data_IF_580244346531
#
_entry.id   IF_580244346531
#
_cell.length_a   1.000
_cell.length_b   1.000
_cell.length_c   1.000
_cell.angle_alpha   90.00
_cell.angle_beta   90.00
_cell.angle_gamma   90.00
#
_symmetry.space_group_name_H-M   'P 1'
#
loop_
_entity.id
_entity.type
_entity.pdbx_description
1 polymer ?
#
# COMPACT_ATOMS: atom_id res chain seq x y z
N UNK A 1 -84.43 11.62 -26.14
CA UNK A 1 -85.52 10.28 -25.06
C UNK A 1 -84.58 10.23 -23.78
N UNK A 2 -85.88 9.95 -23.45
CA UNK A 2 -85.44 9.71 -21.43
C UNK A 2 -83.80 9.79 -20.93
N UNK A 3 -83.87 10.46 -19.75
CA UNK A 3 -84.14 10.67 -18.51
C UNK A 3 -83.20 9.03 -17.92
N UNK A 4 -82.74 9.94 -16.64
CA UNK A 4 -82.91 10.46 -15.30
C UNK A 4 -81.87 9.77 -14.32
N UNK A 5 -81.06 10.58 -13.72
CA UNK A 5 -80.98 10.15 -12.55
C UNK A 5 -79.47 8.74 -12.29
N UNK A 6 -79.02 8.54 -11.05
CA UNK A 6 -78.57 9.21 -9.75
C UNK A 6 -77.77 8.81 -8.85
N UNK A 7 -76.77 9.29 -7.82
CA UNK A 7 -76.38 8.80 -7.29
C UNK A 7 -76.07 7.29 -6.42
N UNK A 8 -75.46 6.87 -6.08
CA UNK A 8 -74.87 5.79 -5.27
C UNK A 8 -73.54 6.10 -4.74
N UNK A 9 -73.70 5.48 -3.08
CA UNK A 9 -72.63 5.19 -2.20
C UNK A 9 -72.62 3.49 -1.92
N UNK A 10 -70.99 3.30 -1.56
CA UNK A 10 -71.11 1.34 -1.05
C UNK A 10 -70.31 1.84 -0.16
N UNK A 11 -70.56 0.57 0.63
CA UNK A 11 -69.82 0.63 1.67
C UNK A 11 -69.30 -1.44 1.94
N UNK A 12 -68.46 -1.64 3.42
CA UNK A 12 -68.17 -2.93 3.43
C UNK A 12 -69.08 -4.03 3.58
N UNK A 13 -68.70 -4.82 3.48
CA UNK A 13 -69.40 -6.00 3.96
C UNK A 13 -68.78 -7.20 5.26
N UNK A 14 -69.09 -7.74 6.17
CA UNK A 14 -69.17 -8.73 6.78
C UNK A 14 -69.79 -9.78 7.71
N UNK A 15 -69.69 -10.79 7.97
CA UNK A 15 -68.78 -11.54 8.35
C UNK A 15 -68.45 -12.81 7.78
N UNK A 16 -68.98 -14.11 7.26
CA UNK A 16 -69.45 -14.66 8.92
C UNK A 16 -68.85 -15.49 8.99
N UNK A 17 -68.98 -17.02 10.38
CA UNK A 17 -68.77 -18.45 10.04
C UNK A 17 -69.73 -19.17 10.67
N UNK A 18 -69.59 -20.54 11.33
CA UNK A 18 -68.65 -21.67 11.10
C UNK A 18 -68.50 -22.33 9.77
N UNK A 19 -68.23 -23.87 10.59
CA UNK A 19 -67.72 -24.86 11.39
C UNK A 19 -67.46 -26.40 11.09
N UNK A 20 -66.87 -27.40 12.08
CA UNK A 20 -66.65 -28.44 11.58
C UNK A 20 -65.47 -29.12 12.77
N UNK A 21 -65.55 -30.03 13.60
CA UNK A 21 -64.56 -30.60 14.51
C UNK A 21 -64.33 -31.83 14.12
N UNK A 22 -63.62 -32.53 14.35
CA UNK A 22 -62.31 -33.64 15.63
C UNK A 22 -61.28 -33.81 15.27
N UNK A 23 -60.92 -34.78 16.49
CA UNK A 23 -59.75 -35.14 16.72
C UNK A 23 -59.34 -36.43 16.04
N UNK A 24 -58.50 -37.22 15.49
CA UNK A 24 -56.95 -37.04 16.61
C UNK A 24 -55.80 -38.21 16.14
N UNK A 25 -54.35 -37.68 15.45
CA UNK A 25 -54.04 -38.98 16.13
C UNK A 25 -52.25 -38.57 15.53
N UNK A 26 -51.00 -39.49 16.62
CA UNK A 26 -50.04 -39.08 17.27
C UNK A 26 -48.55 -39.51 15.88
N UNK A 27 -47.61 -38.64 15.48
CA UNK A 27 -46.56 -39.93 15.21
C UNK A 27 -45.58 -38.42 15.33
N UNK A 28 -44.39 -38.58 16.34
CA UNK A 28 -43.32 -37.80 15.94
C UNK A 28 -41.81 -38.50 15.67
N UNK A 29 -40.88 -37.47 15.30
CA UNK A 29 -39.94 -37.79 14.45
C UNK A 29 -38.68 -38.52 15.73
N UNK A 30 -37.90 -38.69 15.76
CA UNK A 30 -37.03 -39.18 16.44
C UNK A 30 -35.47 -38.97 16.59
N UNK A 31 -34.84 -38.91 17.52
CA UNK A 31 -33.24 -38.69 17.76
C UNK A 31 -32.28 -39.72 17.28
N UNK A 32 -31.23 -39.52 16.54
CA UNK A 32 -30.34 -40.52 16.37
C UNK A 32 -29.47 -40.53 17.45
N UNK A 33 -28.75 -41.80 17.85
CA UNK A 33 -28.14 -42.14 19.21
C UNK A 33 -27.03 -41.62 19.22
N UNK A 34 -26.26 -41.34 20.21
CA UNK A 34 -25.02 -41.60 20.71
C UNK A 34 -24.16 -43.16 20.21
N UNK A 35 -22.76 -42.90 19.99
CA UNK A 35 -21.91 -43.98 20.18
C UNK A 35 -20.62 -43.85 20.59
N UNK A 36 -19.61 -44.45 21.68
CA UNK A 36 -18.80 -44.46 21.63
C UNK A 36 -18.46 -45.26 22.99
N UNK A 37 -17.07 -45.78 23.58
CA UNK A 37 -15.64 -45.71 22.59
C UNK A 37 -15.38 -47.24 22.26
N UNK A 38 -13.86 -47.64 21.91
CA UNK A 38 -13.27 -48.29 23.02
C UNK A 38 -12.03 -47.50 23.28
N UNK A 39 -11.37 -47.57 24.36
CA UNK A 39 -10.26 -46.66 24.75
C UNK A 39 -9.16 -47.99 24.59
N UNK A 40 -7.86 -47.43 24.95
CA UNK A 40 -6.73 -48.28 24.80
C UNK A 40 -5.30 -47.44 25.23
N UNK A 41 -4.62 -47.69 26.11
CA UNK A 41 -3.18 -47.97 26.00
C UNK A 41 -2.31 -46.30 25.94
N UNK A 42 -2.08 -46.13 27.46
CA UNK A 42 -1.11 -44.73 27.55
C UNK A 42 -0.06 -46.42 28.30
N UNK A 43 1.50 -45.85 27.77
CA UNK A 43 2.62 -46.18 28.79
C UNK A 43 3.39 -45.17 29.06
N UNK A 44 3.48 -45.25 30.31
CA UNK A 44 4.72 -43.93 30.69
C UNK A 44 6.46 -44.65 29.99
N UNK A 45 7.20 -43.71 30.27
CA UNK A 45 8.34 -44.18 30.41
C UNK A 45 9.45 -43.17 30.29
N UNK A 46 9.87 -42.22 31.62
CA UNK A 46 11.65 -41.82 31.31
C UNK A 46 12.40 -43.62 31.11
N UNK A 47 13.49 -42.90 30.80
CA UNK A 47 14.86 -43.41 31.64
C UNK A 47 15.78 -42.17 31.59
N UNK A 48 16.69 -41.38 32.65
CA UNK A 48 17.88 -40.65 32.32
C UNK A 48 18.58 -41.04 31.81
N UNK A 49 19.40 -40.20 31.43
CA UNK A 49 20.81 -40.76 30.30
C UNK A 49 21.82 -39.73 30.07
N UNK A 50 22.39 -39.01 31.15
CA UNK A 50 24.10 -38.49 30.78
C UNK A 50 25.00 -38.79 30.90
N UNK A 51 25.89 -39.31 30.29
CA UNK A 51 27.49 -38.37 31.10
C UNK A 51 27.75 -37.66 29.63
N UNK A 52 29.21 -37.35 30.74
CA UNK A 52 30.40 -36.24 29.38
C UNK A 52 30.86 -36.72 28.67
N UNK A 53 31.60 -35.89 27.56
CA UNK A 53 32.41 -36.08 26.32
C UNK A 53 33.05 -34.78 26.07
N UNK A 54 33.96 -34.22 26.86
CA UNK A 54 35.26 -33.13 26.18
C UNK A 54 36.36 -34.20 26.46
N UNK A 55 37.22 -33.67 25.20
CA UNK A 55 38.31 -32.63 25.37
C UNK A 55 38.30 -31.95 23.85
N UNK A 56 38.37 -31.02 23.52
CA UNK A 56 39.80 -30.21 23.62
C UNK A 56 40.79 -30.09 23.01
N UNK A 57 41.37 -29.24 22.74
CA UNK A 57 42.70 -29.15 21.50
C UNK A 57 42.05 -29.13 19.74
N UNK A 58 42.83 -28.41 18.85
CA UNK A 58 43.28 -27.38 19.20
C UNK A 58 43.53 -26.50 17.93
N UNK A 59 44.10 -24.97 18.18
CA UNK A 59 44.27 -24.19 17.27
C UNK A 59 45.55 -24.64 16.73
N UNK A 60 46.36 -24.44 15.54
CA UNK A 60 46.84 -22.90 15.07
C UNK A 60 46.38 -22.90 13.21
N UNK A 61 47.27 -21.90 12.80
CA UNK A 61 47.41 -21.56 11.56
C UNK A 61 46.42 -20.51 10.80
N UNK A 62 47.04 -19.44 10.32
CA UNK A 62 47.06 -18.29 9.64
C UNK A 62 48.72 -18.58 8.70
N UNK A 63 48.34 -18.60 7.57
CA UNK A 63 49.75 -17.43 6.86
C UNK A 63 49.42 -16.14 6.97
N UNK A 64 50.88 -14.92 6.94
CA UNK A 64 50.25 -14.30 6.03
C UNK A 64 51.47 -13.64 5.15
N UNK A 65 50.97 -12.78 4.18
CA UNK A 65 52.01 -12.54 2.97
C UNK A 65 52.84 -12.87 2.61
N UNK A 66 53.06 -13.32 1.18
CA UNK A 66 54.24 -13.29 0.02
C UNK A 66 54.07 -12.01 -0.53
N UNK A 67 55.38 -11.14 -0.41
CA UNK A 67 55.31 -9.83 -1.40
C UNK A 67 56.22 -10.64 -2.63
N UNK A 68 56.54 -10.61 -3.60
CA UNK A 68 57.29 -10.22 -4.85
C UNK A 68 57.12 -9.49 -5.60
N UNK A 69 57.54 -7.88 -5.70
CA UNK A 69 57.29 -7.20 -6.55
C UNK A 69 58.70 -7.14 -7.90
N UNK A 70 57.89 -7.36 -8.91
CA UNK A 70 59.01 -6.40 -10.18
C UNK A 70 58.34 -5.33 -10.73
N UNK A 71 59.57 -4.96 -11.13
CA UNK A 71 58.79 -3.76 -11.72
C UNK A 71 58.41 -3.25 -13.73
N UNK A 72 57.84 -2.70 -14.11
CA UNK A 72 58.34 -2.01 -15.27
C UNK A 72 56.93 -1.17 -15.75
N UNK A 73 57.11 0.00 -16.24
CA UNK A 73 56.79 0.37 -17.69
C UNK A 73 55.31 0.59 -17.63
N UNK A 74 54.93 2.38 -17.63
CA UNK A 74 53.86 3.34 -18.30
C UNK A 74 54.46 2.33 -19.39
N UNK A 75 53.18 2.82 -20.46
CA UNK A 75 53.06 3.83 -21.41
C UNK A 75 52.31 5.21 -21.49
N UNK A 76 52.13 6.35 -21.90
CA UNK A 76 51.52 7.27 -21.93
C UNK A 76 50.60 7.36 -23.29
N UNK A 77 49.68 7.77 -23.86
CA UNK A 77 49.17 7.87 -24.73
C UNK A 77 48.10 8.65 -25.19
N UNK A 78 48.82 9.87 -25.09
CA UNK A 78 47.49 11.31 -25.15
C UNK A 78 47.65 11.39 -26.96
N UNK A 79 46.03 11.40 -27.41
CA UNK A 79 45.49 11.68 -28.61
C UNK A 79 44.97 13.07 -28.78
N UNK A 80 45.78 13.90 -29.18
CA UNK A 80 45.51 15.40 -29.44
C UNK A 80 44.78 15.19 -30.64
N UNK A 81 43.40 16.45 -30.48
CA UNK A 81 43.09 17.13 -31.81
C UNK A 81 43.07 18.09 -32.09
N UNK A 82 43.19 19.09 -33.24
CA UNK A 82 43.17 20.50 -33.48
C UNK A 82 42.19 21.05 -33.39
N UNK A 83 42.90 22.55 -33.67
CA UNK A 83 41.81 23.64 -33.37
C UNK A 83 41.92 24.23 -34.98
N UNK A 84 40.69 24.92 -34.77
CA UNK A 84 40.96 25.88 -35.87
C UNK A 84 39.73 27.02 -35.88
N UNK A 85 40.09 28.60 -36.15
CA UNK A 85 39.46 29.68 -35.99
C UNK A 85 37.79 29.01 -37.09
N UNK A 86 36.73 30.25 -37.02
CA UNK A 86 36.58 31.61 -35.87
C UNK A 86 35.56 31.97 -36.04
N UNK A 87 35.39 33.29 -35.64
CA UNK A 87 34.52 34.25 -35.89
C UNK A 87 34.27 35.38 -34.79
N UNK A 88 34.07 36.89 -35.29
CA UNK A 88 34.16 37.67 -35.02
C UNK A 88 32.76 38.35 -34.56
N UNK A 89 32.34 39.53 -34.00
CA UNK A 89 31.30 40.45 -34.05
C UNK A 89 31.71 41.38 -33.33
N UNK A 90 31.31 42.94 -34.10
CA UNK A 90 31.75 44.14 -33.78
C UNK A 90 30.68 45.35 -32.90
N UNK A 91 31.16 46.23 -32.34
CA UNK A 91 30.90 46.69 -31.30
C UNK A 91 30.24 47.95 -31.69
N UNK A 92 29.04 48.69 -30.85
CA UNK A 92 28.51 49.65 -31.04
C UNK A 92 27.20 50.04 -30.11
N UNK A 93 26.71 50.91 -29.33
CA UNK A 93 27.45 51.98 -28.69
C UNK A 93 26.33 52.82 -27.74
N UNK A 94 27.46 52.91 -26.82
CA UNK A 94 26.53 54.23 -25.80
C UNK A 94 26.25 55.93 -26.37
N UNK A 95 25.35 56.61 -25.83
CA UNK A 95 26.00 57.30 -24.52
C UNK A 95 25.12 57.38 -23.38
N UNK A 96 24.86 58.22 -22.29
CA UNK A 96 23.99 58.76 -21.71
C UNK A 96 24.50 58.79 -20.03
N UNK A 97 25.47 59.63 -19.73
CA UNK A 97 25.67 59.77 -18.18
C UNK A 97 25.70 61.43 -17.80
N UNK A 98 24.81 61.60 -17.01
CA UNK A 98 24.90 62.96 -15.63
C UNK A 98 25.11 62.27 -14.24
N UNK A 99 25.94 62.87 -13.60
CA UNK A 99 26.02 62.47 -12.33
C UNK A 99 26.18 63.37 -11.01
N UNK A 100 26.07 63.62 -10.07
CA UNK A 100 26.10 63.97 -8.72
C UNK A 100 26.04 63.73 -7.59
N UNK A 101 27.03 63.98 -6.86
CA UNK A 101 27.65 64.26 -5.38
C UNK A 101 26.66 63.44 -4.40
N UNK A 102 27.66 62.13 -3.82
CA UNK A 102 27.51 61.41 -2.36
C UNK A 102 27.07 62.90 -1.26
N UNK A 103 26.69 62.13 -0.19
CA UNK A 103 27.07 62.69 1.12
C UNK A 103 25.65 61.89 2.12
N UNK A 104 26.40 61.53 3.46
CA UNK A 104 26.02 60.64 3.91
C UNK A 104 24.50 60.48 4.80
N UNK A 105 23.45 59.89 4.65
CA UNK A 105 22.94 59.49 5.67
C UNK A 105 23.00 58.51 6.73
N UNK A 106 22.21 58.22 7.83
CA UNK A 106 22.39 56.93 8.75
C UNK A 106 21.07 55.98 8.48
N UNK A 107 21.13 54.91 7.77
CA UNK A 107 20.53 54.28 7.59
C UNK A 107 20.43 53.13 8.93
N UNK A 108 19.29 52.97 9.79
CA UNK A 108 19.61 51.93 10.84
C UNK A 108 19.65 50.67 10.66
N UNK A 109 20.33 49.64 11.18
CA UNK A 109 20.33 48.46 10.72
C UNK A 109 19.43 47.79 11.50
N UNK A 110 17.84 47.68 11.13
CA UNK A 110 16.93 46.69 11.92
C UNK A 110 17.22 45.66 11.43
N UNK A 111 17.81 44.53 12.35
CA UNK A 111 17.78 43.02 12.44
C UNK A 111 16.50 42.79 12.52
N UNK A 112 16.06 42.02 12.42
CA UNK A 112 14.32 41.20 12.25
C UNK A 112 14.53 40.51 13.45
N UNK A 113 13.77 41.26 13.71
CA UNK A 113 13.34 40.51 15.51
C UNK A 113 13.29 39.22 15.73
N UNK A 114 13.35 38.18 17.09
CA UNK A 114 13.43 36.96 16.82
C UNK A 114 11.89 36.44 16.87
N UNK A 115 10.80 36.72 16.12
CA UNK A 115 9.91 36.93 16.24
C UNK A 115 8.81 36.75 15.19
N UNK A 116 9.07 36.39 14.06
CA UNK A 116 8.47 35.99 12.66
C UNK A 116 8.32 34.50 12.38
N UNK A 117 8.68 33.71 13.05
CA UNK A 117 7.81 32.52 13.06
C UNK A 117 7.11 32.42 12.44
N UNK A 118 6.65 32.09 10.72
CA UNK A 118 5.32 32.28 10.60
C UNK A 118 4.73 30.94 11.21
N UNK A 119 3.88 30.98 12.18
CA UNK A 119 3.14 29.90 12.79
C UNK A 119 2.23 29.21 11.89
N UNK A 120 3.07 28.14 11.23
CA UNK A 120 2.01 27.90 9.95
C UNK A 120 1.02 26.56 11.02
N UNK A 121 -0.40 26.53 10.39
CA UNK A 121 -1.34 26.64 10.82
C UNK A 121 -1.61 25.20 11.26
N UNK A 122 -1.98 24.85 12.45
CA UNK A 122 -2.28 23.51 13.03
C UNK A 122 -3.00 22.60 11.64
N UNK A 123 -2.39 21.21 12.28
CA UNK A 123 -3.17 20.13 10.81
C UNK A 123 -4.87 19.89 11.24
N UNK A 124 -5.45 19.78 10.19
CA UNK A 124 -6.70 19.96 10.40
C UNK A 124 -6.86 18.79 11.04
N UNK A 125 -7.96 18.75 11.85
CA UNK A 125 -9.02 17.43 13.15
C UNK A 125 -8.94 16.37 11.85
N UNK A 126 -8.58 15.23 11.95
CA UNK A 126 -9.65 14.03 10.75
C UNK A 126 -10.96 13.75 11.74
N UNK A 127 -11.31 14.00 10.53
CA UNK A 127 -12.71 13.22 10.33
C UNK A 127 -13.70 12.55 11.09
N UNK A 128 -14.87 12.61 11.86
CA UNK A 128 -15.33 11.29 12.56
C UNK A 128 -15.68 10.31 11.67
N UNK A 129 -15.12 9.47 12.71
CA UNK A 129 -15.18 7.86 11.72
C UNK A 129 -16.32 7.56 11.16
N UNK A 130 -16.70 7.17 10.30
CA UNK A 130 -18.01 6.71 10.00
C UNK A 130 -17.77 5.22 9.87
N UNK A 131 -19.78 4.91 9.82
CA UNK A 131 -19.81 3.15 10.16
C UNK A 131 -19.34 2.52 9.47
N UNK A 132 -18.93 1.61 9.73
CA UNK A 132 -18.56 0.14 8.91
C UNK A 132 -19.62 0.00 8.32
N UNK A 133 -19.81 -0.73 7.21
CA UNK A 133 -20.23 -1.40 6.03
C UNK A 133 -21.63 -0.07 5.43
N UNK A 134 -21.39 1.20 5.77
CA UNK A 134 -22.41 1.96 5.48
C UNK A 134 -22.44 2.31 4.11
N UNK A 135 -23.57 2.36 3.55
CA UNK A 135 -23.88 2.38 2.20
C UNK A 135 -24.34 4.06 2.02
N UNK A 136 -23.24 4.21 0.84
CA UNK A 136 -23.75 5.74 0.30
C UNK A 136 -23.57 5.75 -1.53
N UNK A 137 -24.45 6.98 -1.85
CA UNK A 137 -24.62 6.95 -3.41
C UNK A 137 -22.94 7.77 -3.76
N UNK A 138 -22.33 7.66 -4.90
CA UNK A 138 -20.98 8.43 -5.20
C UNK A 138 -21.62 9.23 -6.40
N UNK A 139 -21.01 9.99 -7.24
CA UNK A 139 -21.19 10.56 -8.26
C UNK A 139 -20.29 9.42 -9.61
N UNK A 140 -20.97 9.36 -10.40
CA UNK A 140 -20.82 8.70 -11.91
C UNK A 140 -19.71 8.28 -11.89
N UNK A 141 -18.56 9.51 -12.14
CA UNK A 141 -16.84 9.98 -12.15
C UNK A 141 -16.32 10.65 -11.37
N UNK A 142 -15.28 10.10 -10.54
CA UNK A 142 -14.09 10.85 -9.99
C UNK A 142 -13.33 11.70 -11.14
N UNK A 143 -13.05 11.86 -11.98
CA UNK A 143 -12.28 12.55 -13.35
C UNK A 143 -12.03 13.67 -12.66
N UNK A 144 -12.76 14.66 -12.16
CA UNK A 144 -12.78 15.76 -11.66
C UNK A 144 -11.63 15.86 -10.16
N UNK A 145 -11.02 14.54 -9.80
CA UNK A 145 -9.58 14.06 -9.06
C UNK A 145 -8.66 13.93 -9.37
N UNK A 146 -8.26 13.86 -11.27
CA UNK A 146 -7.23 13.60 -11.33
C UNK A 146 -6.31 14.75 -11.41
N UNK A 147 -5.01 14.15 -10.80
CA UNK A 147 -4.10 15.63 -10.55
C UNK A 147 -3.25 15.77 -11.74
N UNK A 148 -3.85 15.16 -12.83
CA UNK A 148 -2.60 15.13 -14.57
C UNK A 148 -3.62 14.64 -15.08
N UNK A 149 -3.62 15.22 -16.74
CA UNK A 149 -4.34 14.05 -17.64
C UNK A 149 -3.96 13.08 -17.69
N UNK A 150 -5.41 12.04 -18.51
CA UNK A 150 -4.80 10.35 -18.89
C UNK A 150 -4.15 10.41 -20.41
N UNK A 151 -3.00 9.33 -20.26
CA UNK A 151 -1.98 9.36 -21.43
C UNK A 151 -3.20 9.35 -22.95
N UNK A 152 -2.96 10.48 -23.63
CA UNK A 152 -3.88 10.59 -24.78
C UNK A 152 -2.99 9.64 -26.03
N UNK A 153 -4.03 9.67 -27.52
CA UNK A 153 -3.71 9.04 -28.50
C UNK A 153 -2.16 9.46 -28.94
N UNK A 154 -1.51 10.47 -28.33
CA UNK A 154 -0.48 11.23 -29.01
C UNK A 154 0.79 10.46 -28.29
N UNK A 155 0.25 9.89 -26.79
CA UNK A 155 1.19 9.36 -25.88
C UNK A 155 0.99 7.42 -26.20
N UNK A 156 0.05 7.43 -26.72
CA UNK A 156 -0.61 5.81 -27.32
C UNK A 156 0.39 5.18 -28.53
N UNK A 157 0.37 6.40 -29.06
CA UNK A 157 0.96 6.25 -30.54
C UNK A 157 2.99 6.20 -30.12
N UNK A 158 3.19 7.32 -29.37
CA UNK A 158 4.50 7.55 -28.99
C UNK A 158 5.15 5.55 -28.35
N UNK A 159 4.41 5.12 -27.56
CA UNK A 159 4.64 3.96 -26.81
C UNK A 159 4.45 2.64 -27.62
N UNK A 160 3.81 2.79 -28.62
CA UNK A 160 3.76 1.67 -29.78
C UNK A 160 4.84 2.09 -30.70
N UNK A 161 5.18 3.16 -31.22
CA UNK A 161 6.86 3.10 -31.57
C UNK A 161 8.04 2.92 -30.65
N UNK A 162 8.08 3.27 -29.51
CA UNK A 162 9.46 3.03 -28.39
C UNK A 162 9.39 1.71 -28.04
N UNK A 163 8.70 1.16 -28.36
CA UNK A 163 7.96 -0.43 -27.29
C UNK A 163 8.21 -0.85 -25.68
N UNK A 164 8.94 0.50 -25.48
CA UNK A 164 9.60 0.80 -23.60
C UNK A 164 8.11 0.09 -22.85
N UNK A 165 7.70 -0.62 -22.79
CA UNK A 165 6.34 -1.33 -21.91
C UNK A 165 6.92 -2.33 -20.61
N UNK A 166 8.11 -2.91 -21.85
CA UNK A 166 8.88 -4.02 -20.61
C UNK A 166 10.39 -3.74 -20.94
N UNK A 167 11.31 -4.51 -20.10
CA UNK A 167 12.40 -4.31 -19.70
C UNK A 167 13.04 -5.41 -20.90
N UNK A 168 14.51 -5.38 -21.30
CA UNK A 168 15.51 -6.00 -22.18
C UNK A 168 15.34 -7.61 -21.93
N UNK A 169 15.15 -8.09 -22.75
CA UNK A 169 14.92 -10.23 -22.70
C UNK A 169 16.43 -10.58 -21.63
N UNK A 170 17.59 -10.06 -22.23
CA UNK A 170 18.79 -9.93 -21.21
C UNK A 170 18.65 -10.01 -19.89
N UNK A 171 18.47 -8.91 -19.35
CA UNK A 171 18.34 -8.27 -17.89
C UNK A 171 17.05 -9.14 -17.25
N UNK A 172 16.06 -9.72 -17.78
CA UNK A 172 15.02 -10.58 -17.31
C UNK A 172 15.72 -11.92 -16.89
N UNK A 173 16.58 -12.38 -17.71
CA UNK A 173 17.08 -13.21 -17.71
C UNK A 173 18.11 -13.63 -16.36
N UNK A 174 18.94 -12.79 -16.45
CA UNK A 174 20.04 -12.27 -15.72
C UNK A 174 19.77 -12.02 -14.21
N UNK A 175 18.65 -10.61 -14.19
CA UNK A 175 17.86 -10.63 -12.98
C UNK A 175 17.16 -11.14 -12.07
N UNK A 176 16.03 -11.89 -12.85
CA UNK A 176 14.83 -12.38 -12.03
C UNK A 176 15.37 -13.82 -10.77
N UNK A 177 16.47 -14.50 -11.38
CA UNK A 177 17.42 -15.62 -10.53
C UNK A 177 17.77 -14.58 -9.51
N UNK A 178 18.08 -13.71 -9.03
CA UNK A 178 19.02 -12.68 -8.10
C UNK A 178 17.37 -11.81 -7.55
N UNK A 179 16.21 -11.73 -7.95
CA UNK A 179 15.41 -11.44 -6.54
C UNK A 179 15.28 -11.92 -5.18
N UNK A 180 15.36 -11.01 -4.58
CA UNK A 180 15.11 -11.36 -2.77
C UNK A 180 13.74 -12.11 -2.72
N UNK A 181 13.91 -13.46 -2.50
CA UNK A 181 12.51 -14.17 -1.87
C UNK A 181 13.19 -15.09 -0.53
N UNK A 182 12.31 -14.31 0.41
CA UNK A 182 12.94 -15.15 1.08
C UNK A 182 11.35 -15.95 2.21
N UNK A 183 10.43 -16.31 1.85
CA UNK A 183 9.30 -16.96 2.62
C UNK A 183 9.39 -17.38 4.21
N UNK A 184 9.04 -16.84 4.98
CA UNK A 184 9.28 -17.70 6.53
C UNK A 184 8.07 -17.56 7.39
N UNK A 185 7.77 -17.55 8.30
CA UNK A 185 6.71 -17.75 9.20
C UNK A 185 6.16 -16.35 9.54
N UNK A 186 5.33 -16.10 9.24
CA UNK A 186 4.49 -14.41 10.14
C UNK A 186 4.99 -14.76 11.67
N UNK A 187 5.12 -13.66 11.67
CA UNK A 187 5.32 -13.30 12.92
C UNK A 187 4.28 -12.83 13.98
N UNK A 188 4.08 -13.61 15.08
CA UNK A 188 2.94 -13.02 16.27
C UNK A 188 3.46 -11.55 16.98
N UNK A 189 3.18 -10.87 16.74
CA UNK A 189 3.29 -9.45 17.89
C UNK A 189 2.57 -9.14 18.50
N UNK A 190 2.92 -9.14 19.99
CA UNK A 190 2.17 -8.74 21.11
C UNK A 190 0.75 -7.84 20.37
N UNK A 191 -0.53 -7.85 21.37
CA UNK A 191 -1.30 -7.13 21.10
C UNK A 191 -0.93 -5.84 20.95
N UNK A 192 -0.22 -4.79 21.02
CA UNK A 192 0.17 -3.67 20.80
C UNK A 192 1.46 -3.32 20.06
N UNK A 193 1.85 -4.87 19.27
CA UNK A 193 3.14 -4.17 18.94
C UNK A 193 2.57 -4.69 17.13
N UNK A 194 2.84 -3.68 16.36
CA UNK A 194 3.09 -3.64 14.96
C UNK A 194 3.92 -4.90 13.83
N UNK A 195 3.41 -5.50 12.95
CA UNK A 195 4.21 -6.12 12.29
C UNK A 195 4.05 -6.10 11.10
N UNK A 196 5.28 -6.25 10.18
CA UNK A 196 4.58 -6.22 8.00
C UNK A 196 5.36 -7.52 7.64
N UNK A 197 4.74 -8.08 7.00
CA UNK A 197 5.26 -9.15 5.94
C UNK A 197 5.09 -9.04 4.62
N UNK A 198 6.33 -8.80 3.48
CA UNK A 198 5.74 -8.17 2.00
C UNK A 198 5.22 -9.93 1.48
N UNK A 199 3.92 -9.89 0.85
CA UNK A 199 3.66 -11.60 0.20
C UNK A 199 4.17 -10.80 -1.50
N UNK A 200 4.88 -10.04 -1.86
CA UNK A 200 5.19 -9.21 -3.18
C UNK A 200 3.76 -8.25 -3.92
N UNK A 201 4.46 -7.13 -4.68
CA UNK A 201 3.83 -6.57 -5.05
C UNK A 201 3.44 -5.49 -4.06
N UNK A 202 1.76 -4.93 -4.43
CA UNK A 202 1.69 -4.12 -2.95
C UNK A 202 0.83 -5.23 -1.78
N UNK A 203 0.70 -6.32 -1.98
CA UNK A 203 0.36 -7.15 -1.12
C UNK A 203 1.04 -7.08 0.49
N UNK A 204 0.68 -6.49 1.41
CA UNK A 204 0.97 -6.60 2.44
C UNK A 204 -0.04 -7.76 3.68
N UNK A 205 1.02 -8.80 4.58
CA UNK A 205 0.05 -8.73 5.36
C UNK A 205 0.67 -7.41 6.91
N UNK A 206 -0.35 -7.08 7.06
CA UNK A 206 -0.20 -5.59 8.60
C UNK A 206 -0.72 -6.39 9.24
N UNK A 207 0.23 -6.88 10.69
CA UNK A 207 -0.22 -6.42 12.03
C UNK A 207 -0.51 -5.93 12.80
N UNK A 208 -1.67 -5.31 13.35
CA UNK A 208 -1.71 -3.63 14.25
C UNK A 208 -3.24 -3.72 14.94
N UNK A 209 -2.99 -3.74 16.01
CA UNK A 209 -3.75 -3.23 17.48
C UNK A 209 -4.28 -4.70 17.77
N UNK A 210 -3.73 -5.73 17.41
CA UNK A 210 -4.16 -7.39 16.88
C UNK A 210 -5.40 -7.62 16.01
N UNK A 211 -5.09 -6.38 15.14
CA UNK A 211 -5.80 -6.98 13.71
C UNK A 211 -4.86 -7.54 12.83
N UNK A 212 -5.19 -8.61 11.72
CA UNK A 212 -4.41 -8.63 10.54
C UNK A 212 -5.26 -8.75 9.13
N UNK A 213 -4.61 -7.32 8.42
CA UNK A 213 -4.85 -6.45 7.61
C UNK A 213 -4.62 -7.03 6.68
N UNK A 214 -5.29 -6.72 5.43
CA UNK A 214 -4.27 -7.25 4.37
C UNK A 214 -4.18 -5.49 3.05
N UNK A 215 -3.17 -5.56 2.70
CA UNK A 215 -3.26 -4.25 1.87
C UNK A 215 -3.66 -4.82 0.49
N UNK A 216 -4.01 -4.65 -1.00
CA UNK A 216 -4.09 -4.83 -2.28
C UNK A 216 -3.37 -6.20 -2.48
N UNK A 217 -4.75 -7.24 -2.14
CA UNK A 217 -4.16 -8.61 -1.96
C UNK A 217 -4.10 -9.43 -3.42
N UNK A 218 -2.92 -9.98 -3.75
CA UNK A 218 -3.23 -10.71 -5.13
C UNK A 218 -2.23 -11.62 -5.23
N UNK A 219 -2.88 -12.65 -4.72
CA UNK A 219 -2.50 -14.41 -4.27
C UNK A 219 -2.60 -14.56 -5.92
N UNK A 220 -2.76 -14.32 -6.80
CA UNK A 220 -2.84 -14.87 -8.32
C UNK A 220 -1.10 -14.45 -9.01
N UNK A 221 -1.19 -15.85 -9.76
CA UNK A 221 -0.20 -16.46 -10.45
C UNK A 221 -0.04 -15.21 -11.92
N UNK A 222 -1.35 -14.74 -12.08
CA UNK A 222 -1.45 -14.13 -13.39
C UNK A 222 -2.64 -13.18 -13.16
N UNK A 223 -2.26 -11.75 -13.47
CA UNK A 223 -3.37 -11.04 -13.44
C UNK A 223 -3.61 -10.44 -14.80
N UNK A 224 -4.64 -9.56 -15.24
CA UNK A 224 -5.38 -9.47 -17.02
C UNK A 224 -4.67 -8.22 -17.64
N UNK A 225 -3.69 -9.12 -18.15
CA UNK A 225 -2.67 -8.04 -19.51
C UNK A 225 -1.25 -8.45 -19.04
N UNK A 226 -0.72 -8.81 -18.14
CA UNK A 226 0.57 -8.96 -17.89
C UNK A 226 1.12 -10.54 -18.29
N UNK A 227 2.34 -10.82 -18.16
CA UNK A 227 2.80 -12.37 -18.05
C UNK A 227 2.57 -12.79 -16.45
N UNK A 228 2.93 -13.88 -16.37
CA UNK A 228 2.92 -14.30 -14.84
C UNK A 228 3.81 -13.54 -13.98
N UNK A 229 3.69 -13.43 -12.61
CA UNK A 229 4.19 -13.00 -11.81
C UNK A 229 5.48 -13.63 -11.78
N UNK A 230 6.95 -12.81 -11.37
CA UNK A 230 8.38 -13.51 -12.04
C UNK A 230 8.68 -13.61 -10.40
N UNK A 231 8.74 -13.02 -9.18
CA UNK A 231 8.48 -13.57 -7.44
C UNK A 231 7.30 -14.20 -7.56
N UNK A 232 7.44 -15.29 -6.59
CA UNK A 232 6.26 -16.18 -5.85
C UNK A 232 5.70 -15.48 -4.71
N UNK A 233 4.44 -16.10 -4.44
CA UNK A 233 3.65 -14.94 -3.31
C UNK A 233 4.77 -15.17 -1.95
N UNK A 234 5.13 -14.20 -1.33
CA UNK A 234 5.79 -14.63 -0.26
C UNK A 234 5.31 -15.43 1.06
N UNK A 235 3.91 -14.70 0.87
CA UNK A 235 3.38 -15.83 2.01
C UNK A 235 2.43 -16.57 1.49
N UNK A 236 2.30 -18.26 1.81
CA UNK A 236 1.31 -18.99 1.14
C UNK A 236 -0.34 -19.05 2.23
N UNK A 237 -1.36 -19.04 1.38
CA UNK A 237 -2.75 -18.65 1.79
C UNK A 237 -2.74 -19.40 2.87
N UNK A 238 -2.64 -21.01 3.22
CA UNK A 238 -3.26 -21.50 4.21
C UNK A 238 -2.58 -21.03 5.28
N UNK A 239 -1.21 -20.68 5.39
CA UNK A 239 -0.94 -19.99 6.50
C UNK A 239 -0.83 -18.64 7.21
N UNK A 240 -2.15 -18.12 6.67
CA UNK A 240 -2.47 -16.66 6.68
C UNK A 240 -3.37 -16.40 8.19
N UNK A 241 -3.13 -15.73 9.00
CA UNK A 241 -3.65 -15.89 10.12
C UNK A 241 -5.05 -15.46 9.29
N UNK A 242 -6.52 -15.21 10.62
CA UNK A 242 -7.89 -14.54 10.44
C UNK A 242 -7.49 -13.65 9.82
N UNK A 243 -8.33 -13.34 8.97
CA UNK A 243 -8.51 -12.07 7.95
C UNK A 243 -9.54 -10.84 8.41
N UNK A 244 -8.88 -10.09 9.25
CA UNK A 244 -9.98 -9.08 10.03
C UNK A 244 -10.41 -7.36 9.14
N UNK A 245 -9.49 -7.67 7.82
CA UNK A 245 -10.54 -6.23 7.58
C UNK A 245 -8.36 -6.27 5.77
N UNK A 246 -9.60 -6.19 4.73
CA UNK A 246 -8.99 -5.48 3.34
C UNK A 246 -9.04 -4.24 3.39
N UNK A 247 -7.75 -3.52 2.84
CA UNK A 247 -7.98 -1.97 2.40
C UNK A 247 -7.61 -2.36 0.91
N UNK A 248 -8.36 -1.47 -0.04
CA UNK A 248 -8.02 -1.56 -1.40
C UNK A 248 -7.47 0.24 -1.83
N UNK A 249 -6.58 0.30 -2.28
CA UNK A 249 -6.41 1.61 -2.53
C UNK A 249 -6.73 2.06 -3.78
N UNK A 250 -7.08 1.18 -4.58
CA UNK A 250 -7.74 1.93 -5.97
C UNK A 250 -8.05 0.18 -6.88
N UNK A 251 -8.46 0.66 -8.44
CA UNK A 251 -9.01 -0.47 -8.63
C UNK A 251 -8.68 -1.54 -9.83
N UNK A 252 -7.08 -1.60 -9.66
CA UNK A 252 -6.58 -1.94 -10.92
C UNK A 252 -6.48 -3.58 -10.64
N UNK A 253 -5.95 -4.17 -11.59
CA UNK A 253 -5.72 -5.98 -11.54
C UNK A 253 -4.69 -5.96 -10.69
N UNK A 254 -4.04 -5.68 -10.58
CA UNK A 254 -2.70 -5.94 -9.42
C UNK A 254 -3.14 -5.58 -8.20
N UNK A 255 -3.97 -4.75 -8.34
CA UNK A 255 -4.42 -4.29 -6.52
C UNK A 255 -5.75 -4.99 -6.05
N UNK A 256 -6.71 -4.92 -6.58
CA UNK A 256 -7.84 -5.81 -6.79
C UNK A 256 -7.78 -6.88 -7.89
N UNK A 257 -7.43 -8.53 -6.74
CA UNK A 257 -7.44 -9.43 -7.52
C UNK A 257 -9.01 -10.24 -7.01
N UNK A 258 -10.07 -10.45 -7.88
CA UNK A 258 -11.41 -11.04 -7.69
C UNK A 258 -10.94 -12.17 -7.12
N UNK A 259 -9.91 -13.41 -8.30
CA UNK A 259 -9.66 -14.92 -7.58
C UNK A 259 -9.00 -14.83 -6.12
N UNK A 260 -8.09 -13.82 -5.33
CA UNK A 260 -7.93 -13.68 -4.29
C UNK A 260 -9.18 -13.87 -3.32
N UNK A 261 -9.61 -12.22 -3.82
CA UNK A 261 -11.20 -11.71 -2.90
C UNK A 261 -12.00 -13.13 -2.34
N UNK A 262 -12.15 -13.96 -3.39
CA UNK A 262 -13.26 -14.87 -3.51
C UNK A 262 -12.94 -15.81 -2.64
N UNK A 263 -11.25 -15.99 -1.96
CA UNK A 263 -11.16 -16.60 -0.46
C UNK A 263 -11.27 -16.45 0.30
N UNK A 264 -11.74 -15.32 1.02
CA UNK A 264 -12.57 -14.33 2.03
C UNK A 264 -13.93 -15.15 2.53
N UNK A 265 -14.09 -15.32 3.69
CA UNK A 265 -15.55 -15.05 3.91
C UNK A 265 -16.26 -13.89 3.49
N UNK A 266 -17.62 -14.06 3.53
CA UNK A 266 -17.86 -12.89 2.74
C UNK A 266 -18.45 -11.18 3.63
N UNK A 267 -18.58 -12.13 4.98
CA UNK A 267 -18.62 -11.51 6.76
C UNK A 267 -16.85 -10.51 6.52
N UNK A 268 -16.36 -10.19 6.19
CA UNK A 268 -14.83 -9.56 5.57
C UNK A 268 -14.74 -8.21 5.94
N UNK A 269 -14.47 -7.32 6.74
CA UNK A 269 -14.69 -6.13 6.28
C UNK A 269 -13.55 -5.70 4.77
N UNK A 270 -14.38 -5.15 3.84
CA UNK A 270 -13.55 -3.95 2.59
C UNK A 270 -13.55 -3.10 3.11
N UNK A 271 -12.35 -2.51 3.12
CA UNK A 271 -11.87 -0.98 3.41
C UNK A 271 -11.84 -0.33 1.86
N UNK A 272 -12.36 0.70 1.08
CA UNK A 272 -12.64 0.54 0.04
C UNK A 272 -12.77 2.17 -0.96
N UNK A 273 -12.41 2.69 -1.69
CA UNK A 273 -12.38 3.84 -2.60
C UNK A 273 -14.05 3.84 -2.62
N UNK A 274 -13.99 5.51 -2.41
CA UNK A 274 -15.28 6.13 -3.16
C UNK A 274 -15.91 5.05 -4.56
N UNK A 275 -16.92 4.88 -4.77
CA UNK A 275 -17.43 4.06 -5.94
C UNK A 275 -17.43 2.73 -6.21
N UNK A 276 -15.92 1.98 -5.47
CA UNK A 276 -16.07 0.79 -5.90
C UNK A 276 -16.78 -0.53 -5.23
N UNK A 277 -18.04 -0.20 -3.98
CA UNK A 277 -18.77 -0.78 -3.25
C UNK A 277 -19.44 -1.76 -4.25
N UNK A 278 -20.16 -1.16 -4.76
CA UNK A 278 -21.00 -1.69 -6.07
C UNK A 278 -20.50 -3.28 -6.57
N UNK A 279 -18.56 -2.94 -6.77
CA UNK A 279 -17.84 -4.08 -7.54
C UNK A 279 -17.90 -5.52 -6.57
N UNK A 280 -17.43 -5.05 -4.67
CA UNK A 280 -17.37 -5.59 -4.01
C UNK A 280 -18.80 -6.51 -3.79
N UNK A 281 -19.85 -5.44 -3.40
CA UNK A 281 -21.26 -6.51 -3.22
C UNK A 281 -22.00 -6.92 -3.92
N UNK A 282 -21.32 -7.38 -5.23
CA UNK A 282 -21.89 -7.76 -6.41
C UNK A 282 -21.28 -9.18 -6.62
N UNK A 283 -20.16 -9.57 -5.51
CA UNK A 283 -19.29 -10.37 -5.40
C UNK A 283 -19.78 -11.16 -4.22
N UNK A 284 -20.87 -10.62 -3.68
CA UNK A 284 -21.42 -11.24 -2.29
C UNK A 284 -20.90 -10.70 -1.16
N UNK A 285 -19.75 -9.68 -1.30
CA UNK A 285 -19.04 -9.10 0.30
C UNK A 285 -20.79 -8.31 1.03
N UNK A 286 -20.61 -8.84 2.38
CA UNK A 286 -21.86 -7.82 3.34
C UNK A 286 -21.09 -6.16 3.56
N UNK A 287 -19.87 -6.67 4.29
CA UNK A 287 -19.40 -6.18 5.16
C UNK A 287 -18.80 -4.81 4.05
N UNK A 288 -18.99 -3.90 3.35
CA UNK A 288 -17.79 -3.25 2.60
C UNK A 288 -18.47 -1.55 2.77
N UNK A 289 -16.98 -1.05 3.85
CA UNK A 289 -17.44 0.83 3.44
C UNK A 289 -16.57 1.29 2.41
N UNK A 290 -17.22 2.16 2.42
CA UNK A 290 -16.94 3.54 1.26
C UNK A 290 -16.55 4.78 1.23
N UNK A 291 -15.24 5.23 1.32
CA UNK A 291 -14.62 6.23 1.89
C UNK A 291 -14.28 7.56 0.97
N UNK A 292 -14.21 8.22 0.15
CA UNK A 292 -13.26 9.40 -0.11
C UNK A 292 -12.57 9.75 0.81
N UNK A 293 -11.47 10.71 0.38
CA UNK A 293 -10.13 11.30 1.06
C UNK A 293 -10.73 12.05 2.44
N UNK A 294 -9.45 11.72 3.12
CA UNK A 294 -9.67 12.36 4.25
C UNK A 294 -10.80 11.93 5.51
N UNK A 295 -11.55 10.86 4.68
CA UNK A 295 -12.72 10.12 5.57
C UNK A 295 -12.30 9.06 6.40
N UNK A 296 -12.08 8.48 7.93
CA UNK A 296 -11.77 6.94 8.01
C UNK A 296 -13.20 6.43 8.39
N UNK A 297 -12.69 5.38 9.46
CA UNK A 297 -13.97 4.05 9.73
C UNK A 297 -12.72 3.58 10.84
N UNK A 298 -13.16 2.68 11.34
CA UNK A 298 -12.94 2.17 12.73
C UNK A 298 -12.87 0.93 13.01
N UNK A 299 -12.06 -0.20 13.55
CA UNK A 299 -12.56 -1.81 14.12
C UNK A 299 -12.08 -1.72 15.44
N UNK A 300 -12.78 -2.31 16.28
CA UNK A 300 -12.10 -2.55 17.47
C UNK A 300 -11.05 -3.62 17.58
N UNK A 301 -9.82 -2.87 18.20
CA UNK A 301 -8.76 -3.87 18.38
C UNK A 301 -8.91 -5.37 18.73
N UNK A 302 -7.70 -5.93 18.98
CA UNK A 302 -7.70 -7.47 19.85
C UNK A 302 -6.74 -7.30 20.56
N UNK A 303 -7.03 -8.13 22.00
CA UNK A 303 -6.00 -8.26 22.73
C UNK A 303 -5.89 -10.05 23.56
N UNK A 304 -6.30 -10.66 22.58
CA UNK A 304 -6.30 -11.93 23.26
C UNK A 304 -6.38 -12.85 21.36
N UNK A 305 -6.98 -12.19 20.14
CA UNK A 305 -6.99 -13.23 19.35
C UNK A 305 -8.57 -13.30 19.17
N UNK A 306 -9.50 -12.52 20.33
CA UNK A 306 -10.90 -13.62 20.04
C UNK A 306 -11.30 -13.01 19.17
N UNK A 307 -12.91 -13.14 18.57
CA UNK A 307 -13.65 -12.75 17.54
C UNK A 307 -14.48 -11.59 18.70
N UNK A 308 -14.25 -10.33 18.19
CA UNK A 308 -14.64 -8.96 19.09
C UNK A 308 -16.76 -9.13 18.87
N UNK A 309 -16.67 -9.61 19.73
CA UNK A 309 -17.96 -9.04 20.47
C UNK A 309 -18.22 -7.58 19.99
N UNK A 310 -19.65 -7.39 19.67
CA UNK A 310 -20.15 -6.80 19.08
C UNK A 310 -21.28 -5.87 20.30
N UNK A 311 -20.60 -4.54 21.17
CA UNK A 311 -21.76 -3.89 22.00
C UNK A 311 -20.39 -3.09 22.84
N UNK A 312 -19.32 -3.19 22.92
CA UNK A 312 -18.22 -2.50 23.34
C UNK A 312 -17.93 -1.40 23.21
N UNK A 313 -19.22 0.22 23.91
CA UNK A 313 -18.73 1.12 23.79
C UNK A 313 -17.32 1.34 24.73
N UNK A 314 -16.00 2.28 24.36
CA UNK A 314 -14.83 2.46 25.62
C UNK A 314 -13.92 1.19 25.13
N UNK A 315 -14.19 0.17 24.25
CA UNK A 315 -12.90 -0.54 23.43
C UNK A 315 -12.33 -0.02 22.69
N UNK A 316 -10.67 -0.45 22.74
CA UNK A 316 -9.51 0.29 22.48
C UNK A 316 -10.20 -0.27 20.76
N UNK A 317 -9.98 0.92 19.22
CA UNK A 317 -9.69 1.01 18.05
C UNK A 317 -8.38 1.07 17.23
N UNK A 318 -8.79 0.47 15.99
CA UNK A 318 -8.00 0.45 15.04
C UNK A 318 -8.72 1.36 13.92
N UNK A 319 -7.38 2.52 13.67
CA UNK A 319 -8.53 3.20 12.41
C UNK A 319 -7.74 3.32 10.95
N UNK A 320 -8.63 3.53 10.13
CA UNK A 320 -8.51 3.41 9.10
C UNK A 320 -9.04 4.43 8.56
N UNK A 321 -8.12 5.88 7.35
CA UNK A 321 -8.36 6.33 6.89
C UNK A 321 -7.56 7.08 5.64
N UNK A 322 -8.64 7.01 4.61
CA UNK A 322 -8.57 6.83 3.31
C UNK A 322 -7.60 8.32 2.84
N UNK A 323 -6.10 8.21 2.11
CA UNK A 323 -5.78 9.28 1.97
C UNK A 323 -6.02 9.58 0.69
N UNK A 324 -5.46 11.05 -0.17
CA UNK A 324 -5.44 11.21 -1.72
C UNK A 324 -4.23 10.37 -1.88
N UNK A 325 -4.17 9.76 -3.57
CA UNK A 325 -2.93 9.88 -4.42
C UNK A 325 -3.05 10.43 -6.00
N UNK A 326 -1.84 10.40 -6.34
CA UNK A 326 -1.91 11.44 -7.73
C UNK A 326 -1.79 9.88 -8.46
N UNK A 327 -3.13 9.27 -8.86
CA UNK A 327 -2.79 8.08 -9.86
C UNK A 327 -4.69 8.46 -10.39
N UNK A 328 -5.32 7.29 -10.67
CA UNK A 328 -6.83 7.45 -11.69
C UNK A 328 -7.04 6.10 -11.28
N UNK A 329 -8.23 5.08 -11.87
CA UNK A 329 -8.62 3.82 -11.63
C UNK A 329 -9.06 3.26 -12.79
N UNK A 330 -9.54 2.24 -13.83
CA UNK A 330 -9.67 1.74 -14.75
C UNK A 330 -9.65 0.01 -14.04
N UNK A 331 -10.83 -0.56 -14.74
CA UNK A 331 -10.81 -2.04 -15.00
C UNK A 331 -11.24 -2.51 -16.37
N UNK A 332 -12.07 -1.61 -17.14
CA UNK A 332 -12.87 -2.19 -18.27
C UNK A 332 -12.75 -0.42 -19.54
N UNK A 333 -13.25 -0.82 -20.64
CA UNK A 333 -13.08 0.07 -21.62
C UNK A 333 -14.22 1.22 -21.33
N UNK A 334 -14.80 1.32 -19.94
CA UNK A 334 -15.88 1.93 -19.98
C UNK A 334 -16.18 2.83 -18.42
N UNK A 335 -15.15 2.14 -17.73
CA UNK A 335 -15.16 2.63 -16.26
C UNK A 335 -14.05 3.19 -15.94
N UNK A 336 -13.42 4.43 -16.64
CA UNK A 336 -12.34 5.41 -16.26
C UNK A 336 -13.19 5.71 -15.69
N UNK A 337 -12.16 6.01 -13.93
CA UNK A 337 -12.55 7.06 -12.94
C UNK A 337 -13.89 6.85 -12.37
N UNK A 338 -14.44 5.63 -12.64
CA UNK A 338 -15.99 5.26 -12.12
C UNK A 338 -15.67 5.11 -10.23
N UNK A 339 -14.57 4.43 -9.80
CA UNK A 339 -14.07 4.83 -8.45
C UNK A 339 -12.90 5.86 -7.88
N UNK A 340 -13.15 6.25 -6.77
CA UNK A 340 -11.32 6.92 -6.50
C UNK A 340 -10.70 5.53 -6.59
N UNK A 341 -9.61 6.70 -5.88
CA UNK A 341 -8.04 5.97 -5.82
C UNK A 341 -7.54 6.92 -4.68
N UNK A 342 -6.35 5.54 -3.96
CA UNK A 342 -6.24 6.70 -2.93
C UNK A 342 -5.05 5.87 -1.87
N UNK A 343 -4.30 6.13 -1.19
CA UNK A 343 -3.57 5.39 0.15
C UNK A 343 -4.18 5.19 1.53
N UNK A 344 -4.17 4.36 2.12
CA UNK A 344 -4.38 4.04 3.69
C UNK A 344 -3.73 4.50 4.32
N UNK A 345 -3.82 5.20 5.67
CA UNK A 345 -3.08 5.00 7.26
C UNK A 345 -4.01 4.28 8.06
N UNK A 346 -3.28 3.60 8.66
CA UNK A 346 -4.28 2.77 10.10
C UNK A 346 -2.91 3.40 11.04
N UNK A 347 -4.06 3.93 12.06
CA UNK A 347 -3.50 4.27 12.93
C UNK A 347 -4.18 2.86 14.12
N UNK A 348 -3.07 2.76 14.83
CA UNK A 348 -3.65 1.77 16.39
C UNK A 348 -4.13 2.08 17.69
N UNK A 349 -4.69 1.82 18.57
CA UNK A 349 -4.89 2.74 20.02
C UNK A 349 -4.17 3.21 20.99
N UNK A 350 -2.42 2.88 20.49
CA UNK A 350 -1.50 3.39 21.14
C UNK A 350 -1.01 4.25 20.13
N UNK A 351 -1.27 4.79 19.26
CA UNK A 351 -0.95 6.31 17.94
C UNK A 351 0.06 5.44 16.91
N UNK A 352 0.82 4.35 16.81
CA UNK A 352 1.53 3.81 15.82
C UNK A 352 1.22 4.46 14.67
N UNK A 353 1.70 4.48 13.38
CA UNK A 353 0.91 4.35 11.89
C UNK A 353 1.80 3.95 10.86
N UNK A 354 0.78 2.92 10.44
CA UNK A 354 1.23 2.09 8.92
C UNK A 354 0.82 3.14 7.81
N UNK A 355 1.40 4.16 7.52
CA UNK A 355 1.19 4.93 5.69
C UNK A 355 1.44 3.76 4.59
N UNK A 356 0.19 3.33 4.06
CA UNK A 356 -0.01 2.48 2.55
C UNK A 356 -0.05 3.29 1.44
N UNK A 357 0.69 3.78 0.81
CA UNK A 357 0.58 4.85 -0.16
C UNK A 357 -0.59 4.48 -1.68
N UNK A 358 -0.79 2.95 -1.72
CA UNK A 358 -0.76 2.64 -2.80
C UNK A 358 -0.03 2.72 -4.08
N UNK A 359 -0.83 3.13 -5.15
CA UNK A 359 -0.10 3.98 -6.38
C UNK A 359 -0.43 5.41 -6.32
N UNK A 360 1.01 5.72 -6.68
CA UNK A 360 0.59 7.34 -6.66
C UNK A 360 2.21 8.09 -7.60
N UNK A 361 1.36 9.59 -8.67
CA UNK A 361 3.17 9.74 -8.81
C UNK A 361 3.33 10.42 -7.05
N UNK A 362 4.63 11.39 -7.53
CA UNK A 362 5.02 12.37 -6.66
C UNK A 362 4.50 13.78 -6.68
N UNK A 363 4.07 14.19 -5.83
CA UNK A 363 3.77 15.72 -5.15
C UNK A 363 2.72 15.83 -3.74
N UNK A 364 2.06 16.71 -3.87
CA UNK A 364 1.81 17.65 -2.76
C UNK A 364 1.15 17.09 -0.94
N UNK A 365 1.05 15.60 -2.13
CA UNK A 365 -0.41 15.28 -1.25
C UNK A 365 0.33 14.76 0.16
N UNK A 366 1.73 13.67 -0.61
CA UNK A 366 2.70 13.38 0.62
C UNK A 366 2.76 14.56 1.69
N UNK A 367 3.38 15.79 1.70
CA UNK A 367 3.16 16.57 2.94
C UNK A 367 1.98 17.22 2.75
N UNK A 368 0.74 17.16 2.69
CA UNK A 368 -0.21 17.08 3.20
C UNK A 368 -0.67 16.10 4.36
N UNK A 369 -0.25 14.77 4.14
CA UNK A 369 -0.77 13.55 4.83
C UNK A 369 0.22 13.48 5.98
N UNK A 370 1.61 14.02 5.74
CA UNK A 370 2.58 14.26 6.94
C UNK A 370 2.12 15.14 8.24
N UNK A 371 1.52 16.24 7.34
CA UNK A 371 0.75 17.56 8.06
C UNK A 371 -0.68 16.62 8.84
N UNK A 372 -1.49 15.84 8.52
CA UNK A 372 -2.42 15.31 9.41
C UNK A 372 -1.67 14.17 10.20
N UNK A 373 -1.28 13.33 9.70
CA UNK A 373 -0.87 12.29 10.51
C UNK A 373 0.62 12.21 11.21
N UNK A 374 0.99 13.47 11.80
CA UNK A 374 2.45 13.78 11.95
C UNK A 374 2.75 12.70 13.23
N UNK A 375 4.08 11.81 12.92
CA UNK A 375 4.59 10.33 13.75
C UNK A 375 3.56 9.33 12.63
N UNK A 376 4.18 9.48 11.64
CA UNK A 376 4.34 8.09 10.77
C UNK A 376 5.17 7.48 10.92
N UNK A 377 4.79 5.65 11.51
CA UNK A 377 6.16 4.72 11.87
C UNK A 377 6.66 3.79 10.93
N UNK A 378 6.28 3.83 9.59
CA UNK A 378 6.22 2.95 8.36
C UNK A 378 5.23 3.58 7.44
N UNK A 379 5.76 3.91 6.23
CA UNK A 379 5.53 4.22 5.24
C UNK A 379 5.76 3.05 4.16
N UNK A 380 4.78 2.56 3.30
CA UNK A 380 4.99 1.65 2.21
C UNK A 380 4.41 2.30 1.08
N UNK A 381 5.75 2.28 0.53
CA UNK A 381 6.06 3.49 -0.67
C UNK A 381 6.35 2.30 -2.10
N UNK A 382 5.74 2.74 -3.11
CA UNK A 382 5.55 2.11 -4.55
C UNK A 382 7.44 2.60 -5.18
N UNK A 383 8.17 1.56 -5.80
CA UNK A 383 9.26 2.06 -6.41
C UNK A 383 9.48 1.06 -7.47
N UNK A 384 8.43 0.71 -8.30
CA UNK A 384 8.48 -0.02 -9.65
C UNK A 384 6.93 0.65 -9.96
N UNK A 385 6.86 0.51 -11.39
CA UNK A 385 6.06 0.96 -12.68
C UNK A 385 5.76 2.35 -13.03
N UNK A 386 7.48 2.98 -12.95
CA UNK A 386 8.10 4.07 -13.61
C UNK A 386 8.63 4.15 -14.99
N UNK A 387 8.81 3.64 -15.34
CA UNK A 387 9.52 3.65 -16.87
C UNK A 387 8.61 3.50 -17.94
N UNK A 388 8.31 4.26 -19.00
CA UNK A 388 9.03 5.03 -19.64
C UNK A 388 8.48 6.22 -18.35
N UNK A 389 9.59 7.35 -17.47
CA UNK A 389 9.25 8.27 -16.98
C UNK A 389 8.54 9.35 -17.50
N UNK A 390 8.48 9.87 -19.00
CA UNK A 390 7.88 10.70 -19.60
C UNK A 390 6.26 10.25 -19.45
N UNK A 391 5.82 9.07 -19.23
CA UNK A 391 4.55 8.84 -19.31
C UNK A 391 3.90 8.42 -17.81
N UNK A 392 4.78 8.19 -16.91
CA UNK A 392 4.40 6.80 -16.06
C UNK A 392 4.75 8.08 -14.81
N UNK A 393 5.67 9.14 -14.42
CA UNK A 393 5.92 9.64 -13.19
C UNK A 393 4.49 10.80 -12.93
N UNK A 394 3.18 11.28 -13.68
CA UNK A 394 2.41 11.45 -12.89
C UNK A 394 1.34 10.55 -12.43
N UNK A 395 1.90 9.16 -12.37
CA UNK A 395 1.32 8.54 -11.51
C UNK A 395 1.92 7.17 -10.79
N UNK A 396 3.11 7.12 -11.24
CA UNK A 396 4.04 6.29 -9.78
C UNK A 396 5.12 7.27 -10.16
N UNK A 397 5.65 6.68 -8.79
CA UNK A 397 7.21 7.59 -7.95
C UNK A 397 8.28 6.50 -9.02
N UNK A 398 9.36 7.20 -9.10
CA UNK A 398 10.64 6.19 -9.00
C UNK A 398 11.26 6.48 -7.42
N UNK A 399 12.43 5.36 -7.49
CA UNK A 399 12.92 5.03 -5.86
C UNK A 399 13.19 6.39 -5.05
N UNK A 400 13.86 7.62 -6.00
CA UNK A 400 13.98 8.70 -5.26
C UNK A 400 12.92 9.24 -4.80
N UNK A 401 11.70 9.38 -6.09
CA UNK A 401 10.66 10.27 -5.61
C UNK A 401 9.66 9.64 -4.64
N UNK A 402 10.07 8.27 -3.86
CA UNK A 402 9.64 7.68 -3.05
C UNK A 402 10.36 7.77 -1.90
N UNK A 403 11.70 7.90 -1.65
CA UNK A 403 12.67 8.02 -0.96
C UNK A 403 12.32 9.73 -0.07
N UNK A 404 12.33 10.79 -1.20
CA UNK A 404 11.35 12.60 -0.95
C UNK A 404 9.89 11.64 -0.13
N UNK A 405 9.15 11.18 -0.91
CA UNK A 405 7.62 10.72 -0.19
C UNK A 405 8.13 10.54 1.29
N UNK A 406 8.98 9.42 1.27
CA UNK A 406 9.05 9.50 2.85
C UNK A 406 9.33 10.19 3.64
N UNK A 407 10.01 11.62 3.16
CA UNK A 407 10.56 12.49 4.10
C UNK A 407 9.22 13.77 4.17
N UNK A 408 8.66 13.64 3.17
CA UNK A 408 7.43 14.76 3.23
C UNK A 408 6.27 13.93 3.74
N UNK A 409 6.12 12.80 3.84
CA UNK A 409 5.25 12.07 5.10
C UNK A 409 5.88 12.48 6.25
N UNK A 410 7.25 12.59 6.86
CA UNK A 410 7.34 12.53 8.29
C UNK A 410 7.76 11.02 9.29
N UNK A 411 7.81 9.91 7.71
CA UNK A 411 7.43 8.93 8.45
C UNK A 411 8.73 8.29 8.91
N UNK A 412 9.13 7.61 10.15
CA UNK A 412 10.62 7.30 10.88
C UNK A 412 11.26 6.41 9.43
N UNK A 413 10.34 4.98 8.89
CA UNK A 413 11.23 4.29 8.31
C UNK A 413 10.34 4.31 7.05
N UNK A 414 11.07 3.42 5.37
CA UNK A 414 10.47 3.02 4.61
C UNK A 414 10.09 1.50 4.16
N UNK A 415 9.08 0.85 3.42
CA UNK A 415 9.33 -0.23 2.93
C UNK A 415 9.07 0.05 1.48
N UNK A 416 9.49 -0.27 0.78
CA UNK A 416 9.13 -0.49 -0.49
C UNK A 416 8.56 -1.27 -0.95
N UNK A 417 7.53 -1.16 -2.14
CA UNK A 417 6.55 -2.05 -2.41
C UNK A 417 6.57 -1.87 -3.96
N UNK A 418 5.66 -2.36 -4.52
CA UNK A 418 5.30 -2.71 -5.90
C UNK A 418 6.21 -2.94 -7.19
N UNK A 419 7.89 -3.06 -6.84
CA UNK A 419 8.51 -3.98 -7.43
C UNK A 419 8.81 -5.74 -7.70
N UNK A 420 9.29 -5.70 -8.79
CA UNK A 420 10.01 -7.25 -8.85
C UNK A 420 9.10 -7.86 -8.91
N UNK A 421 7.55 -7.86 -8.75
CA UNK A 421 6.28 -9.20 -8.90
C UNK A 421 5.84 -9.40 -10.03
N UNK A 422 5.19 -8.17 -10.59
CA UNK A 422 4.96 -8.22 -11.94
C UNK A 422 5.54 -7.41 -13.06
N UNK A 423 5.65 -7.59 -14.16
CA UNK A 423 6.17 -6.68 -15.30
C UNK A 423 5.12 -5.74 -15.85
N UNK A 424 5.29 -4.80 -15.49
CA UNK A 424 4.34 -4.00 -15.44
C UNK A 424 4.58 -2.40 -16.35
N UNK A 425 6.22 -2.22 -17.00
CA UNK A 425 6.80 -1.58 -17.06
C UNK A 425 8.30 -1.69 -17.91
N UNK A 426 8.84 -0.85 -18.39
CA UNK A 426 10.04 -0.39 -18.72
C UNK A 426 11.42 -0.84 -17.62
N UNK A 427 11.32 -0.83 -16.80
CA UNK A 427 12.18 -1.00 -15.96
C UNK A 427 13.05 -2.66 -15.37
N UNK A 428 14.49 -2.61 -15.25
CA UNK A 428 15.10 -3.87 -14.74
C UNK A 428 14.37 -4.00 -14.02
N UNK A 429 14.30 -5.70 -13.48
CA UNK A 429 13.39 -5.70 -12.26
C UNK A 429 14.37 -5.43 -10.64
N UNK A 430 15.76 -5.40 -10.74
CA UNK A 430 16.76 -5.04 -9.54
C UNK A 430 16.79 -3.60 -9.81
N UNK A 431 16.70 -2.82 -10.61
CA UNK A 431 16.93 -1.62 -10.74
C UNK A 431 16.26 -0.72 -9.43
N UNK A 432 14.75 -1.12 -9.38
CA UNK A 432 14.10 -0.18 -8.15
C UNK A 432 15.08 -0.13 -6.80
N UNK A 433 15.85 -1.78 -6.72
CA UNK A 433 16.18 -1.64 -5.46
C UNK A 433 17.22 -1.20 -5.17
N UNK A 434 18.27 -1.49 -6.40
CA UNK A 434 19.44 -0.72 -6.05
C UNK A 434 19.37 0.88 -6.02
N UNK A 435 18.48 1.47 -6.92
CA UNK A 435 18.21 2.89 -6.39
C UNK A 435 17.71 3.31 -5.77
N UNK A 436 16.64 2.56 -5.12
CA UNK A 436 15.92 3.31 -3.48
C UNK A 436 16.86 2.92 -2.57
N UNK A 437 18.09 2.20 -2.58
CA UNK A 437 19.38 1.95 -1.56
C UNK A 437 20.31 3.44 -1.49
N UNK A 438 21.04 3.46 -2.80
CA UNK A 438 21.45 4.85 -2.79
C UNK A 438 20.54 6.15 -2.70
N UNK A 439 19.75 5.77 -3.56
CA UNK A 439 18.81 7.28 -2.97
C UNK A 439 19.03 7.74 -1.35
N UNK A 440 18.36 6.44 -0.79
CA UNK A 440 18.82 6.65 0.88
C UNK A 440 19.53 6.59 1.77
N UNK A 441 20.96 6.57 0.91
CA UNK A 441 21.97 6.82 1.45
C UNK A 441 22.27 8.32 1.11
N UNK A 442 22.22 8.65 -0.21
CA UNK A 442 22.47 9.97 -0.35
C UNK A 442 21.23 10.85 0.74
N UNK A 443 20.16 10.38 0.52
CA UNK A 443 19.33 10.95 2.03
C UNK A 443 19.68 10.69 3.40
N UNK A 444 20.87 10.48 3.40
CA UNK A 444 21.27 10.57 5.05
C UNK A 444 21.04 9.59 6.07
N UNK A 445 19.90 8.57 5.74
CA UNK A 445 19.08 7.85 6.87
C UNK A 445 19.38 6.48 7.07
N UNK A 446 19.26 6.51 8.31
CA UNK A 446 19.55 5.24 8.81
C UNK A 446 19.48 3.75 8.24
N UNK A 447 20.04 2.97 7.89
CA UNK A 447 20.42 1.84 7.57
C UNK A 447 19.22 0.64 7.46
N UNK A 448 18.63 0.73 9.18
CA UNK A 448 18.26 -0.19 9.37
C UNK A 448 16.28 0.49 9.38
N UNK A 449 16.47 1.71 9.58
CA UNK A 449 14.97 2.40 8.74
C UNK A 449 14.65 1.69 7.30
N UNK A 450 15.35 1.81 6.74
CA UNK A 450 15.35 0.93 5.35
C UNK A 450 14.42 -0.27 5.13
N UNK A 451 13.65 -0.63 4.77
CA UNK A 451 12.74 -1.78 5.12
C UNK A 451 12.56 -2.56 3.46
N UNK A 452 13.60 -2.63 2.94
CA UNK A 452 14.08 -3.36 1.53
C UNK A 452 13.90 -4.61 1.81
N UNK A 453 12.48 -5.08 2.11
CA UNK A 453 12.86 -6.45 2.61
C UNK A 453 12.68 -7.84 1.22
N UNK A 454 13.22 -8.64 1.71
CA UNK A 454 12.33 -9.95 0.36
C UNK A 454 11.11 -10.16 0.12
N UNK A 455 10.76 -10.78 -0.55
CA UNK A 455 9.41 -11.59 -0.94
C UNK A 455 9.32 -12.68 -0.08
N UNK A 456 8.17 -12.34 0.73
CA UNK A 456 8.01 -13.24 2.09
C UNK A 456 8.57 -13.01 3.29
N UNK A 457 9.50 -11.56 3.64
CA UNK A 457 9.85 -11.56 4.98
C UNK A 457 9.30 -10.58 5.86
N UNK A 458 9.76 -10.47 6.74
CA UNK A 458 8.91 -9.62 7.37
C UNK A 458 9.79 -8.62 8.74
N UNK A 459 9.05 -7.66 9.56
CA UNK A 459 9.55 -6.87 10.28
C UNK A 459 8.62 -6.55 11.24
N UNK A 460 9.10 -6.54 12.45
CA UNK A 460 8.19 -6.15 13.79
C UNK A 460 8.36 -4.60 14.30
N UNK A 461 7.86 -3.92 14.68
CA UNK A 461 7.93 -2.99 15.85
C UNK A 461 7.47 -2.95 16.79
N UNK A 462 7.85 -3.51 18.07
CA UNK A 462 7.38 -3.35 19.03
C UNK A 462 7.29 -2.06 19.44
N UNK A 463 6.57 -1.97 20.55
CA UNK A 463 5.69 -1.19 21.29
C UNK A 463 6.68 -0.31 22.10
N UNK A 464 7.14 1.20 22.15
CA UNK A 464 7.99 1.66 22.60
C UNK A 464 7.68 2.12 24.01
#
# INVERSE_FOLDING_TARGET
MTERTGQRSERSPSPPRPDGAAASESSGPAQPSSAQPPSAGTPSGTPSGTPAGRPAGTSPGAPAAEAAGVSGAEPSGATARPDAAGGTAPDGGSPGAEGRTAAPCSGGSTRPGPTDVLLRPPPPALSPPRPVGARRIWPRSFAHRLTSPLPGVRALARLAREGAMRPVATALAEEIPQLPFAPGPLPEPGPDGLSVTWAGHASWVVRIGGLTVLTDPVWSRKILGTPARITPVGVAWQDLPPIDAVVISHNHYDHLDAPTLRRLPRSTPLFVPAGLGAWCRKRGFTTVTELDWWEGAELPARRDGSAATAGGAGRARVRFDFVPAHHWSKRTLTDTCRSLWGGWVLTDPQGQRVYFAGDTGYGHWFAEIGRRFAGVDLALLPIGAYDPRWMLRPVHTDPEEAVRACQDVGARRMAPMHWSTFLLSGEPPLEPLTRVRDAWAEAGRPREDLWDLPVGASRVLEAA
#
